data_IF_440484518922
#
_entry.id   IF_440484518922
#
_cell.length_a   1.000
_cell.length_b   1.000
_cell.length_c   1.000
_cell.angle_alpha   90.00
_cell.angle_beta   90.00
_cell.angle_gamma   90.00
#
_symmetry.space_group_name_H-M   'P 1'
#
loop_
_entity.id
_entity.type
_entity.pdbx_description
1 polymer ?
#
# COMPACT_ATOMS: atom_id res chain seq x y z
N UNK A 1 -7.82 4.28 -25.81
CA UNK A 1 -7.91 6.26 -25.44
C UNK A 1 -6.65 6.48 -25.24
N UNK A 2 -5.84 7.15 -25.94
CA UNK A 2 -4.78 7.79 -25.90
C UNK A 2 -4.51 9.27 -25.59
N UNK A 3 -4.48 9.69 -24.47
CA UNK A 3 -4.51 10.93 -24.45
C UNK A 3 -2.88 11.09 -24.48
N UNK A 4 -3.06 12.44 -25.42
CA UNK A 4 -1.73 12.77 -25.91
C UNK A 4 -0.38 13.21 -24.97
N UNK A 5 -0.39 12.88 -23.90
CA UNK A 5 0.37 13.20 -22.52
C UNK A 5 0.50 11.53 -21.53
N UNK A 6 -0.45 11.34 -22.23
CA UNK A 6 0.26 9.68 -21.53
C UNK A 6 1.03 8.47 -22.05
N UNK A 7 1.32 7.68 -21.69
CA UNK A 7 1.89 6.34 -22.31
C UNK A 7 1.55 4.97 -21.37
N UNK A 8 0.46 4.25 -21.45
CA UNK A 8 0.72 2.71 -21.94
C UNK A 8 1.81 2.06 -20.75
N UNK A 9 2.14 2.17 -19.79
CA UNK A 9 2.85 1.57 -18.88
C UNK A 9 2.80 -0.31 -18.99
N UNK A 10 1.36 -0.44 -18.64
CA UNK A 10 0.88 -2.01 -18.28
C UNK A 10 -0.36 -2.03 -19.17
N UNK A 11 -0.74 -2.87 -19.54
CA UNK A 11 -2.04 -3.57 -20.50
C UNK A 11 -1.83 -5.29 -19.50
N UNK A 12 -2.86 -5.43 -18.71
CA UNK A 12 -3.21 -6.73 -17.64
C UNK A 12 -4.91 -6.98 -18.41
N UNK A 13 -5.01 -8.24 -18.58
CA UNK A 13 -6.26 -8.74 -18.46
C UNK A 13 -6.41 -9.91 -17.78
N UNK A 14 -7.91 -9.70 -17.15
CA UNK A 14 -8.23 -10.39 -15.68
C UNK A 14 -9.42 -11.40 -16.13
N UNK A 15 -10.08 -11.04 -17.30
CA UNK A 15 -10.91 -12.46 -17.46
C UNK A 15 -11.43 -12.08 -18.80
N UNK A 16 -12.00 -12.73 -19.85
CA UNK A 16 -12.44 -13.37 -20.74
C UNK A 16 -13.69 -14.03 -20.94
N UNK A 17 -14.86 -13.50 -21.94
CA UNK A 17 -16.15 -13.87 -21.99
C UNK A 17 -16.19 -14.35 -23.21
N UNK A 18 -16.63 -15.32 -23.82
CA UNK A 18 -17.27 -15.88 -24.96
C UNK A 18 -18.40 -16.14 -24.45
N UNK A 19 -19.39 -15.84 -25.41
CA UNK A 19 -20.89 -16.06 -25.79
C UNK A 19 -21.28 -16.26 -23.89
N UNK A 20 -21.04 -15.53 -23.39
CA UNK A 20 -21.98 -15.57 -21.95
C UNK A 20 -20.87 -16.50 -20.75
N UNK A 21 -19.69 -17.26 -21.42
CA UNK A 21 -19.38 -18.01 -20.69
C UNK A 21 -17.82 -17.43 -20.43
N UNK A 22 -17.52 -17.32 -18.94
CA UNK A 22 -16.71 -17.04 -17.88
C UNK A 22 -15.20 -17.82 -18.65
N UNK A 23 -13.79 -17.17 -18.64
CA UNK A 23 -12.55 -17.91 -19.11
C UNK A 23 -11.47 -17.29 -18.51
N UNK A 24 -10.82 -17.75 -17.11
CA UNK A 24 -9.64 -17.75 -16.86
C UNK A 24 -8.43 -17.83 -17.69
N UNK A 25 -8.45 -18.67 -18.71
CA UNK A 25 -7.31 -18.60 -19.60
C UNK A 25 -7.66 -18.16 -20.95
N UNK A 26 -6.54 -17.41 -21.86
CA UNK A 26 -6.98 -16.87 -23.08
C UNK A 26 -7.16 -17.99 -23.89
N UNK A 27 -8.76 -17.71 -24.28
CA UNK A 27 -9.50 -19.00 -25.16
C UNK A 27 -9.19 -19.00 -26.09
N UNK A 28 -7.61 -19.54 -26.65
CA UNK A 28 -7.27 -19.71 -27.79
C UNK A 28 -8.32 -21.30 -28.49
N UNK A 29 -8.20 -20.74 -29.34
CA UNK A 29 -8.73 -21.98 -30.80
C UNK A 29 -10.49 -22.62 -30.39
N UNK A 30 -10.89 -21.64 -29.52
CA UNK A 30 -12.43 -21.44 -29.24
C UNK A 30 -13.33 -20.86 -30.26
N UNK A 31 -14.37 -20.73 -30.90
CA UNK A 31 -15.56 -20.17 -31.72
C UNK A 31 -16.19 -19.73 -30.61
N UNK A 32 -16.61 -18.25 -31.59
CA UNK A 32 -18.23 -17.59 -30.17
C UNK A 32 -18.52 -16.57 -30.93
N UNK A 33 -19.76 -16.44 -31.27
CA UNK A 33 -20.40 -15.12 -31.67
C UNK A 33 -19.75 -13.80 -31.18
N UNK A 34 -19.83 -13.64 -30.12
CA UNK A 34 -19.36 -12.45 -28.93
C UNK A 34 -17.98 -12.66 -28.52
N UNK A 35 -17.15 -12.03 -27.99
CA UNK A 35 -15.87 -12.13 -27.56
C UNK A 35 -15.93 -11.00 -27.00
N UNK A 36 -15.60 -10.85 -24.93
CA UNK A 36 -15.50 -9.54 -24.45
C UNK A 36 -14.15 -10.22 -23.42
N UNK A 37 -13.41 -8.80 -22.94
CA UNK A 37 -12.54 -9.12 -22.47
C UNK A 37 -12.56 -7.97 -20.97
N UNK A 38 -12.46 -8.02 -19.97
CA UNK A 38 -11.38 -6.70 -19.12
C UNK A 38 -10.28 -6.58 -18.52
N UNK A 39 -9.94 -5.11 -19.70
CA UNK A 39 -8.68 -4.79 -19.66
C UNK A 39 -8.60 -3.58 -18.26
N UNK A 40 -7.66 -3.66 -17.71
CA UNK A 40 -6.87 -2.74 -17.11
C UNK A 40 -5.75 -2.24 -17.57
N UNK A 41 -5.77 -1.11 -18.02
CA UNK A 41 -4.40 -0.09 -18.61
C UNK A 41 -3.93 0.47 -16.84
N UNK A 42 -2.32 0.72 -17.22
CA UNK A 42 -2.02 1.43 -16.58
C UNK A 42 -1.21 2.75 -17.08
N UNK A 43 -1.40 3.65 -16.98
CA UNK A 43 -1.22 5.04 -17.38
C UNK A 43 0.06 5.96 -16.72
N UNK A 44 1.30 6.30 -17.55
CA UNK A 44 2.41 7.26 -16.62
C UNK A 44 1.99 8.26 -17.78
N UNK A 45 2.72 9.59 -17.14
CA UNK A 45 2.84 10.53 -18.10
C UNK A 45 3.99 10.21 -18.36
N UNK A 46 4.04 10.89 -19.62
CA UNK A 46 5.04 10.72 -21.32
C UNK A 46 6.74 11.16 -20.45
N UNK A 47 6.50 12.40 -19.68
CA UNK A 47 7.15 13.25 -19.25
C UNK A 47 7.48 12.87 -18.39
N UNK A 48 7.34 12.08 -17.50
CA UNK A 48 7.89 11.04 -16.59
C UNK A 48 8.64 9.94 -17.02
N UNK A 49 8.36 9.08 -17.68
CA UNK A 49 9.08 8.37 -18.45
C UNK A 49 10.35 8.87 -18.84
N UNK A 50 10.12 10.24 -20.21
CA UNK A 50 11.17 10.62 -20.52
C UNK A 50 12.53 11.20 -19.45
N UNK A 51 11.98 11.70 -18.62
CA UNK A 51 13.07 11.84 -17.29
C UNK A 51 13.80 11.11 -16.85
N UNK A 52 12.98 9.50 -16.19
CA UNK A 52 13.39 8.63 -15.95
C UNK A 52 14.47 8.18 -17.13
N UNK A 53 14.09 7.55 -17.88
CA UNK A 53 15.26 6.98 -18.73
C UNK A 53 16.81 8.13 -19.34
N UNK A 54 16.06 9.57 -19.54
CA UNK A 54 17.38 10.54 -19.48
C UNK A 54 17.92 10.13 -18.02
N UNK A 55 17.77 10.26 -17.38
CA UNK A 55 18.77 10.55 -15.71
C UNK A 55 19.32 9.13 -16.25
N UNK A 56 19.22 7.96 -16.05
CA UNK A 56 19.51 6.69 -15.95
C UNK A 56 20.62 6.67 -17.53
N UNK A 57 19.93 6.91 -18.59
CA UNK A 57 21.45 7.31 -19.54
C UNK A 57 22.58 8.09 -19.83
N UNK A 58 21.98 9.41 -18.12
CA UNK A 58 23.23 9.48 -18.32
C UNK A 58 24.57 9.28 -17.30
N UNK A 59 23.69 8.02 -16.81
CA UNK A 59 24.90 7.59 -15.53
C UNK A 59 24.94 6.34 -16.52
N UNK A 60 25.05 6.16 -17.98
CA UNK A 60 25.45 4.89 -18.85
C UNK A 60 24.57 3.55 -18.74
N UNK A 61 23.31 3.94 -17.84
CA UNK A 61 22.70 2.07 -17.47
C UNK A 61 21.29 2.92 -18.71
N UNK A 62 21.54 1.41 -19.26
CA UNK A 62 20.07 1.20 -20.29
C UNK A 62 18.69 0.59 -19.51
N UNK A 63 17.32 1.48 -19.96
CA UNK A 63 16.30 0.23 -18.87
C UNK A 63 15.80 -0.07 -19.69
N UNK A 64 15.93 -1.50 -19.95
CA UNK A 64 15.35 -2.32 -20.56
C UNK A 64 13.68 -2.58 -20.37
N UNK A 65 13.05 -2.62 -18.76
CA UNK A 65 11.87 -2.71 -18.62
C UNK A 65 11.79 -1.66 -17.33
N UNK A 66 10.14 -1.44 -16.95
CA UNK A 66 9.56 -0.52 -15.84
C UNK A 66 8.22 -1.48 -15.47
N UNK A 67 8.31 -1.91 -14.63
CA UNK A 67 7.31 -2.51 -13.78
C UNK A 67 6.61 -1.69 -12.61
N UNK A 68 5.34 -1.62 -12.39
CA UNK A 68 4.79 -1.05 -11.18
C UNK A 68 5.14 -2.44 -10.13
N UNK A 69 5.41 -1.35 -8.95
CA UNK A 69 6.11 -1.65 -8.08
C UNK A 69 4.72 -3.34 -7.70
N UNK A 70 3.12 -2.93 -7.40
CA UNK A 70 2.51 -3.84 -6.72
C UNK A 70 2.10 -4.74 -7.67
N UNK A 71 2.13 -4.35 -9.14
CA UNK A 71 2.47 -5.68 -9.57
C UNK A 71 3.44 -7.08 -9.85
N UNK A 72 4.35 -6.34 -9.66
CA UNK A 72 6.04 -7.22 -8.95
C UNK A 72 5.77 -7.59 -7.69
N UNK A 73 5.39 -6.73 -6.32
CA UNK A 73 4.66 -7.77 -5.39
C UNK A 73 3.21 -8.84 -4.99
N UNK A 74 2.60 -8.49 -6.18
CA UNK A 74 1.32 -9.05 -6.77
C UNK A 74 1.81 -10.63 -6.67
N UNK A 75 2.85 -10.69 -7.92
CA UNK A 75 3.52 -12.08 -8.43
C UNK A 75 4.21 -12.54 -7.79
N UNK A 76 4.98 -12.24 -7.01
CA UNK A 76 5.86 -12.37 -6.08
C UNK A 76 5.45 -13.45 -4.81
N UNK A 77 3.87 -12.51 -4.32
CA UNK A 77 3.07 -13.37 -3.45
C UNK A 77 2.10 -14.38 -3.84
N UNK A 78 1.82 -14.01 -5.46
CA UNK A 78 1.26 -15.62 -6.00
C UNK A 78 2.23 -16.94 -5.86
N UNK A 79 3.65 -16.46 -6.89
CA UNK A 79 4.20 -17.59 -6.61
C UNK A 79 5.00 -18.16 -5.00
N UNK A 80 4.70 -17.51 -4.35
CA UNK A 80 5.65 -17.78 -2.78
C UNK A 80 4.38 -18.68 -1.91
N UNK A 81 3.03 -18.05 -2.19
CA UNK A 81 2.02 -18.63 -1.33
C UNK A 81 0.77 -19.72 -1.99
N UNK A 82 1.27 -19.36 -3.44
CA UNK A 82 0.38 -20.32 -4.73
C UNK A 82 -1.46 -20.06 -4.57
N UNK A 83 -1.24 -18.72 -4.57
CA UNK A 83 -2.80 -17.78 -4.18
C UNK A 83 -3.47 -18.00 -5.61
N UNK A 84 -4.43 -18.94 -5.77
CA UNK A 84 -5.08 -18.80 -6.81
C UNK A 84 -6.45 -17.51 -7.08
N UNK A 85 -6.89 -17.01 -5.79
CA UNK A 85 -7.72 -16.48 -5.72
C UNK A 85 -7.78 -14.95 -5.81
N UNK A 86 -8.76 -14.08 -5.73
CA UNK A 86 -8.48 -12.57 -5.18
C UNK A 86 -8.14 -12.50 -4.25
N UNK A 87 -7.02 -11.11 -3.88
CA UNK A 87 -6.46 -10.43 -2.97
C UNK A 87 -6.79 -9.42 -2.91
N UNK A 88 -5.91 -8.77 -1.96
CA UNK A 88 -5.62 -7.29 -2.03
C UNK A 88 -4.21 -7.51 -1.27
N UNK A 89 -3.80 -6.25 -1.82
CA UNK A 89 -2.17 -6.08 -1.12
C UNK A 89 -2.18 -4.54 -0.75
N UNK A 90 -1.71 -4.37 0.81
CA UNK A 90 -1.87 -2.87 1.07
C UNK A 90 -0.33 -2.58 1.51
N UNK A 91 -0.27 -1.90 1.05
CA UNK A 91 1.22 -1.09 1.46
C UNK A 91 0.94 0.22 2.44
N UNK A 92 1.89 0.04 3.89
CA UNK A 92 1.41 1.80 4.10
C UNK A 92 3.05 1.77 4.30
N UNK A 93 3.28 3.29 3.73
CA UNK A 93 4.83 4.06 3.96
C UNK A 93 4.48 4.88 4.89
N UNK A 94 5.59 5.32 5.05
CA UNK A 94 5.69 6.58 6.12
C UNK A 94 4.36 8.06 6.03
N UNK A 95 4.46 8.37 4.65
CA UNK A 95 3.35 9.10 4.02
C UNK A 95 2.38 9.70 3.11
N UNK A 96 2.21 7.92 2.64
CA UNK A 96 1.40 7.53 1.69
C UNK A 96 0.90 5.98 1.99
N UNK A 97 0.32 5.69 1.67
CA UNK A 97 -0.49 4.17 1.49
C UNK A 97 -0.68 4.22 0.04
N UNK A 98 -0.98 2.61 -0.20
CA UNK A 98 -1.76 2.43 -1.29
C UNK A 98 -2.51 0.30 -1.40
N UNK A 99 -3.60 1.00 -2.10
CA UNK A 99 -4.07 -0.95 -1.90
C UNK A 99 -4.45 -0.85 -3.39
N UNK A 100 -4.25 -2.51 -3.74
CA UNK A 100 -3.90 -2.59 -5.39
C UNK A 100 -4.63 -4.11 -4.91
N UNK A 101 -5.71 -4.80 -6.12
CA UNK A 101 -6.94 -5.74 -6.03
C UNK A 101 -6.02 -6.37 -6.96
N UNK A 102 -6.05 -7.39 -6.82
CA UNK A 102 -5.65 -8.22 -8.30
C UNK A 102 -7.02 -9.75 -7.88
N UNK A 103 -6.73 -10.09 -9.38
CA UNK A 103 -7.65 -11.20 -9.83
C UNK A 103 -7.22 -11.96 -11.25
N UNK A 104 -7.07 -12.84 -10.79
CA UNK A 104 -6.43 -14.19 -12.09
C UNK A 104 -5.31 -13.65 -12.27
N UNK A 105 -4.36 -13.14 -11.52
CA UNK A 105 -2.56 -12.85 -11.38
C UNK A 105 -2.46 -11.14 -12.32
N UNK A 106 -3.68 -11.08 -12.01
CA UNK A 106 -3.93 -9.27 -12.64
C UNK A 106 -4.27 -8.52 -11.62
N UNK A 107 -3.13 -7.33 -11.58
CA UNK A 107 -3.84 -6.03 -11.04
C UNK A 107 -5.13 -5.37 -12.01
N UNK A 108 -6.68 -5.76 -11.36
CA UNK A 108 -7.28 -5.09 -11.99
C UNK A 108 -7.81 -3.14 -10.92
N UNK A 109 -7.31 -2.86 -10.11
CA UNK A 109 -7.39 -2.02 -9.75
C UNK A 109 -6.23 -1.43 -8.25
N UNK A 110 -6.14 -0.03 -8.10
CA UNK A 110 -5.27 0.49 -7.10
C UNK A 110 -5.50 1.93 -6.90
N UNK A 111 -5.35 2.11 -5.67
CA UNK A 111 -5.85 3.29 -5.25
C UNK A 111 -4.41 3.30 -4.05
N UNK A 112 -4.10 5.12 -4.14
CA UNK A 112 -3.28 5.72 -3.63
C UNK A 112 -3.36 6.58 -2.43
N UNK A 113 -3.75 6.60 -1.19
CA UNK A 113 -3.71 7.79 -0.07
C UNK A 113 -3.06 8.57 0.24
N UNK A 114 -2.79 9.99 0.35
CA UNK A 114 -1.61 10.20 0.90
C UNK A 114 -1.61 10.52 2.73
N UNK A 115 -2.01 9.47 2.96
CA UNK A 115 -1.45 8.99 4.77
C UNK A 115 -0.67 8.02 4.46
N UNK A 116 -0.06 7.85 5.87
CA UNK A 116 0.85 6.88 5.70
C UNK A 116 1.54 6.45 7.16
N UNK A 117 2.19 5.52 8.25
CA UNK A 117 2.79 5.79 10.01
C UNK A 117 3.02 6.81 10.18
N UNK A 118 3.41 7.82 8.99
CA UNK A 118 3.97 9.05 10.00
C UNK A 118 2.70 9.85 11.12
N UNK A 119 1.46 9.43 10.26
CA UNK A 119 0.19 10.19 11.22
C UNK A 119 0.54 9.30 12.80
N UNK A 120 0.41 8.01 12.56
CA UNK A 120 0.92 7.49 14.17
C UNK A 120 1.60 8.39 15.17
N UNK A 121 2.92 8.76 14.72
CA UNK A 121 3.83 9.10 14.96
C UNK A 121 3.40 10.77 15.72
N UNK A 122 2.62 11.38 14.36
CA UNK A 122 1.85 12.88 14.84
C UNK A 122 0.63 12.68 16.25
N UNK A 123 -0.06 12.12 16.16
CA UNK A 123 -0.80 11.55 17.26
C UNK A 123 -0.14 11.29 18.26
N UNK A 124 0.69 10.47 18.64
CA UNK A 124 1.35 10.08 19.81
C UNK A 124 2.51 11.14 20.12
N UNK A 125 3.23 12.54 19.18
CA UNK A 125 3.60 13.46 19.47
C UNK A 125 2.74 14.44 19.79
N UNK A 126 1.38 14.91 19.45
CA UNK A 126 0.35 16.04 19.59
C UNK A 126 -0.20 15.44 21.08
N UNK A 127 -0.50 14.18 21.30
CA UNK A 127 -1.19 13.56 22.44
C UNK A 127 -0.34 13.97 24.16
N UNK A 128 0.68 13.08 23.78
CA UNK A 128 1.67 12.97 24.24
C UNK A 128 2.50 14.00 25.11
N UNK A 129 2.45 15.09 23.93
CA UNK A 129 3.01 16.72 23.70
C UNK A 129 4.67 16.47 23.71
N UNK A 130 5.40 15.31 23.04
CA UNK A 130 6.69 14.91 22.38
C UNK A 130 6.70 15.76 21.22
N UNK A 131 8.43 15.83 20.90
CA UNK A 131 8.31 15.91 19.80
C UNK A 131 8.26 14.91 18.76
N UNK A 132 8.03 15.09 17.40
CA UNK A 132 8.13 14.31 16.77
C UNK A 132 9.13 12.85 16.24
N UNK A 133 10.64 12.98 16.33
CA UNK A 133 11.36 12.91 16.64
C UNK A 133 11.40 11.82 18.13
N UNK A 134 11.13 12.58 19.16
CA UNK A 134 10.84 11.74 20.47
C UNK A 134 9.57 11.00 20.32
N UNK A 135 8.38 11.05 20.00
CA UNK A 135 7.39 10.09 19.59
C UNK A 135 8.09 8.73 18.66
N UNK A 136 8.58 9.17 17.73
CA UNK A 136 9.30 8.08 16.94
C UNK A 136 10.53 7.32 17.38
N UNK A 137 10.93 7.60 18.42
CA UNK A 137 11.93 6.90 19.32
C UNK A 137 11.22 6.05 20.23
N UNK A 138 10.00 6.65 21.49
CA UNK A 138 9.30 6.19 21.85
C UNK A 138 8.39 4.71 21.19
N UNK A 139 7.86 4.64 19.54
CA UNK A 139 7.53 4.17 18.87
C UNK A 139 8.42 2.44 18.66
N UNK A 140 9.59 3.02 17.99
CA UNK A 140 10.44 2.36 17.39
C UNK A 140 11.06 1.40 18.77
N UNK A 141 11.53 1.69 19.85
CA UNK A 141 12.27 1.11 20.82
C UNK A 141 11.41 1.16 21.70
N UNK A 142 10.18 0.45 21.85
CA UNK A 142 9.49 -0.27 22.28
C UNK A 142 8.43 -1.09 21.56
N UNK A 143 8.30 -2.43 22.53
CA UNK A 143 7.43 -3.06 20.82
C UNK A 143 5.94 -3.05 22.08
N UNK A 144 5.41 -2.30 20.98
CA UNK A 144 3.50 -2.05 21.53
C UNK A 144 2.49 -3.51 20.89
N UNK A 145 3.22 -4.20 20.63
CA UNK A 145 2.41 -5.38 19.56
C UNK A 145 1.65 -6.56 20.69
N UNK A 146 3.10 -6.72 21.62
CA UNK A 146 2.56 -7.75 22.49
C UNK A 146 1.52 -7.27 23.88
N UNK A 147 0.24 -8.32 23.10
CA UNK A 147 -0.72 -8.49 23.94
C UNK A 147 -0.28 -8.89 25.31
N UNK A 148 0.48 -8.42 25.90
CA UNK A 148 0.71 -8.55 27.65
C UNK A 148 -0.08 -7.42 28.82
N UNK A 149 -0.46 -8.16 29.35
CA UNK A 149 -1.65 -7.95 30.86
C UNK A 149 -0.51 -6.82 31.56
N UNK A 150 0.89 -6.91 31.17
CA UNK A 150 1.95 -6.24 31.63
C UNK A 150 2.05 -4.86 31.36
N UNK A 151 1.85 -4.58 30.11
CA UNK A 151 1.80 -3.18 29.65
C UNK A 151 0.97 -1.99 30.26
N UNK A 152 -0.11 -2.39 31.15
CA UNK A 152 -0.88 -1.62 31.84
C UNK A 152 0.17 -0.90 32.88
N UNK A 153 0.95 -2.08 33.28
CA UNK A 153 1.88 -1.61 34.40
C UNK A 153 3.11 -0.58 34.06
N UNK A 154 3.35 -0.65 32.77
CA UNK A 154 4.75 0.03 32.27
C UNK A 154 4.43 1.59 31.64
N UNK A 155 5.56 2.05 32.44
CA UNK A 155 5.79 3.83 32.24
C UNK A 155 6.72 4.14 31.40
N UNK A 156 6.56 5.03 30.56
CA UNK A 156 7.90 5.53 29.63
C UNK A 156 9.11 5.80 30.65
N UNK A 157 10.11 5.25 30.38
CA UNK A 157 11.02 5.86 31.12
C UNK A 157 11.66 7.63 30.96
N UNK A 158 12.19 8.14 32.38
CA UNK A 158 13.06 9.84 31.71
C UNK A 158 13.69 10.19 30.44
N UNK A 159 14.23 9.50 30.04
CA UNK A 159 15.13 9.57 29.03
C UNK A 159 14.49 9.90 28.10
N UNK A 160 12.97 9.89 27.87
CA UNK A 160 12.37 10.48 26.59
C UNK A 160 11.73 11.74 26.60
N UNK A 161 11.70 12.60 28.15
CA UNK A 161 11.71 13.93 28.72
C UNK A 161 12.65 14.87 28.33
N UNK A 162 14.02 14.45 28.14
CA UNK A 162 15.11 15.23 28.21
C UNK A 162 14.91 16.25 29.24
N UNK A 163 14.79 17.66 28.88
CA UNK A 163 14.79 18.88 29.63
C UNK A 163 13.20 19.21 30.34
N UNK A 164 12.10 18.65 29.79
CA UNK A 164 10.90 19.11 30.35
C UNK A 164 11.02 18.32 31.66
N UNK A 165 9.88 18.61 32.17
CA UNK A 165 9.41 18.07 33.15
C UNK A 165 8.82 16.79 33.24
N UNK A 166 8.89 15.08 34.01
CA UNK A 166 9.14 13.95 34.08
C UNK A 166 7.59 13.92 34.15
N UNK A 167 6.86 13.59 33.29
CA UNK A 167 5.32 12.76 33.39
C UNK A 167 5.02 11.71 33.83
N UNK A 168 4.27 10.99 34.15
CA UNK A 168 3.95 9.49 34.57
C UNK A 168 3.07 9.42 33.50
N UNK A 169 3.28 8.61 32.02
CA UNK A 169 2.83 8.10 30.86
C UNK A 169 3.21 6.84 30.63
N UNK A 170 1.76 6.10 30.49
CA UNK A 170 1.61 4.35 30.72
C UNK A 170 1.62 4.54 28.95
N UNK A 171 2.53 2.82 29.05
CA UNK A 171 2.37 2.43 27.80
C UNK A 171 1.12 1.92 27.42
N UNK A 172 0.32 1.72 28.19
CA UNK A 172 -1.19 1.36 27.66
C UNK A 172 -2.00 2.47 26.89
N UNK A 173 -1.86 3.99 27.41
CA UNK A 173 -1.82 5.27 27.04
C UNK A 173 -1.44 5.31 25.22
N UNK A 174 -0.40 4.90 24.97
CA UNK A 174 0.62 5.43 24.12
C UNK A 174 -0.51 4.35 23.03
N UNK A 175 -0.19 3.18 23.29
CA UNK A 175 -0.88 1.61 22.59
C UNK A 175 -2.31 1.70 22.19
N UNK A 176 -3.25 2.82 22.69
CA UNK A 176 -4.92 2.68 22.27
C UNK A 176 -4.45 4.40 21.60
N UNK A 177 -3.24 5.05 21.39
CA UNK A 177 -3.56 6.17 20.50
C UNK A 177 -3.06 4.96 19.06
N UNK A 178 -2.06 4.45 19.29
CA UNK A 178 -2.03 3.91 18.03
C UNK A 178 -2.89 3.26 17.63
N UNK A 179 -3.25 2.24 17.98
CA UNK A 179 -4.70 1.23 17.92
C UNK A 179 -6.46 2.37 17.31
N UNK A 180 -6.20 3.31 17.88
CA UNK A 180 -7.17 3.88 17.44
C UNK A 180 -7.35 4.63 16.10
N UNK A 181 -5.86 5.13 16.21
CA UNK A 181 -5.11 5.35 14.28
C UNK A 181 -5.09 4.11 13.65
N UNK A 182 -4.92 2.85 13.99
CA UNK A 182 -4.43 1.93 13.00
C UNK A 182 -6.09 1.63 12.58
N UNK A 183 -7.34 1.48 13.50
CA UNK A 183 -8.81 1.48 13.03
C UNK A 183 -8.98 2.22 12.09
N UNK A 184 -9.11 3.38 12.33
CA UNK A 184 -9.45 4.72 11.46
C UNK A 184 -8.65 4.61 10.23
N UNK A 185 -7.21 4.24 9.96
CA UNK A 185 -6.55 4.31 8.77
C UNK A 185 -7.08 2.48 7.88
N UNK A 186 -7.61 1.95 8.86
CA UNK A 186 -8.04 0.86 8.27
C UNK A 186 -9.68 0.88 7.73
N UNK A 187 -10.28 1.55 8.49
CA UNK A 187 -11.80 2.22 7.49
C UNK A 187 -11.44 2.72 6.92
N UNK A 188 -10.68 4.31 6.44
CA UNK A 188 -10.48 4.71 5.51
C UNK A 188 -10.37 4.15 3.94
N UNK A 189 -9.43 2.92 4.56
CA UNK A 189 -8.89 1.90 3.25
C UNK A 189 -9.57 0.73 2.97
N UNK A 190 -10.67 0.24 3.88
CA UNK A 190 -11.87 -0.46 3.69
C UNK A 190 -13.16 -0.03 3.64
N UNK A 191 -13.72 0.33 4.56
CA UNK A 191 -15.01 1.04 4.56
C UNK A 191 -15.17 1.81 3.60
N UNK A 192 -14.21 3.08 2.83
CA UNK A 192 -14.26 4.36 2.41
C UNK A 192 -14.48 3.78 0.98
N UNK A 193 -13.66 2.58 0.66
CA UNK A 193 -13.50 2.48 -0.85
C UNK A 193 -14.51 1.71 -1.24
N UNK A 194 -15.46 2.10 -2.42
CA UNK A 194 -16.20 1.69 -3.27
C UNK A 194 -15.90 0.36 -3.69
N UNK A 195 -14.88 -0.32 -4.43
CA UNK A 195 -14.26 -0.94 -4.77
C UNK A 195 -14.54 -2.15 -3.67
N UNK A 196 -14.43 -2.18 -2.83
CA UNK A 196 -14.71 -3.29 -1.86
C UNK A 196 -15.92 -3.58 -1.36
N UNK A 197 -17.14 -2.71 -1.35
CA UNK A 197 -18.25 -3.43 -1.56
C UNK A 197 -19.16 -3.72 -2.84
#
# INVERSE_FOLDING_TARGET
YNEPHESILHLFNSNFVIDNVNSKKLPVGLFGEFYNQHLTFYLLPKIDLKNLKFIFNRCKINIERIFLKSFVEGVSLINKQKINSKFAIINIHKNKSNISFFDNFSPIYSENFKFGSDIIIQDVSKICSFSFDTAKKIIYENNFDEVNKEIDKKYLSEKYFGTKKFRKISFSHIKNIIDARIEELVDLIYENNINLK
#
